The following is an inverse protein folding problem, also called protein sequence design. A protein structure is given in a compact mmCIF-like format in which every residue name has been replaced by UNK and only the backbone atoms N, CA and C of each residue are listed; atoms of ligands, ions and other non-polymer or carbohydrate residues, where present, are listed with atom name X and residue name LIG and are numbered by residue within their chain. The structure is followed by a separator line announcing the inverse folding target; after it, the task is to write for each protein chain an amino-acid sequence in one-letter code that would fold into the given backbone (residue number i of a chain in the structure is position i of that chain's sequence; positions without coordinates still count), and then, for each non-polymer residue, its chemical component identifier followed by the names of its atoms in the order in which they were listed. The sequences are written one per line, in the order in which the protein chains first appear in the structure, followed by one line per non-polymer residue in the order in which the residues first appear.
data_IF_342574535612
#
_entry.id   IF_342574535612
#
_cell.length_a   1.000
_cell.length_b   1.000
_cell.length_c   1.000
_cell.angle_alpha   90.00
_cell.angle_beta   90.00
_cell.angle_gamma   90.00
#
_symmetry.space_group_name_H-M   'P 1'
#
loop_
_entity.id
_entity.type
_entity.pdbx_description
1 polymer ?
#
# COMPACT_ATOMS: atom_id res chain seq x y z
N UNK A 1 -30.45 -11.36 47.66
CA UNK A 1 -29.76 -11.85 46.44
C UNK A 1 -29.41 -11.09 45.29
N UNK A 2 -28.59 -11.83 44.75
CA UNK A 2 -27.50 -10.89 43.94
C UNK A 2 -27.81 -10.45 42.71
N UNK A 3 -27.16 -9.14 42.52
CA UNK A 3 -27.50 -8.43 41.62
C UNK A 3 -26.79 -8.74 39.82
N UNK A 4 -27.53 -7.98 38.94
CA UNK A 4 -27.66 -8.03 37.12
C UNK A 4 -26.17 -8.23 36.98
N UNK A 5 -25.81 -9.10 35.75
CA UNK A 5 -24.46 -9.12 35.59
C UNK A 5 -24.50 -8.20 34.02
N UNK A 6 -24.12 -7.00 34.04
CA UNK A 6 -23.38 -6.93 32.91
C UNK A 6 -22.04 -7.07 32.53
N UNK A 7 -22.01 -8.01 30.82
CA UNK A 7 -20.83 -8.03 30.96
C UNK A 7 -20.15 -7.22 29.64
N UNK A 8 -19.27 -6.80 30.36
CA UNK A 8 -18.29 -5.93 29.80
C UNK A 8 -17.45 -6.16 28.44
N UNK A 9 -16.81 -5.28 28.15
CA UNK A 9 -15.99 -5.53 26.90
C UNK A 9 -14.80 -5.98 27.25
N UNK A 10 -13.95 -7.15 27.11
CA UNK A 10 -12.49 -7.23 26.96
C UNK A 10 -12.01 -6.26 25.17
N UNK A 11 -11.40 -5.10 25.74
CA UNK A 11 -10.13 -4.89 26.67
C UNK A 11 -8.92 -5.57 25.21
N UNK A 12 -8.85 -5.15 24.04
CA UNK A 12 -7.97 -4.13 23.53
C UNK A 12 -6.53 -4.87 24.49
N UNK A 13 -5.42 -5.08 24.20
CA UNK A 13 -3.97 -5.19 24.93
C UNK A 13 -3.56 -4.29 23.94
N UNK A 14 -3.29 -3.18 24.19
CA UNK A 14 -2.44 -1.82 24.03
C UNK A 14 -1.71 -2.08 24.73
N UNK A 15 -0.68 -2.82 24.43
CA UNK A 15 0.74 -2.01 25.27
C UNK A 15 1.47 -1.57 24.53
N UNK A 16 1.34 0.23 24.91
CA UNK A 16 2.13 1.14 24.35
C UNK A 16 3.27 1.11 25.15
N UNK A 17 4.26 0.92 24.85
CA UNK A 17 5.77 1.68 24.95
C UNK A 17 6.46 2.28 24.09
N UNK A 18 6.73 3.67 23.53
CA UNK A 18 7.75 4.35 22.50
C UNK A 18 8.93 3.72 22.55
N UNK A 19 9.05 3.13 21.42
CA UNK A 19 10.04 2.21 20.57
C UNK A 19 10.22 2.92 19.31
N UNK A 20 11.46 3.42 19.15
CA UNK A 20 11.91 3.90 17.51
C UNK A 20 12.56 2.31 17.43
N UNK A 21 12.59 1.53 16.31
CA UNK A 21 13.40 0.18 15.55
C UNK A 21 12.46 -0.54 16.19
N UNK A 22 11.32 -1.26 15.93
CA UNK A 22 11.45 -2.69 14.89
C UNK A 22 10.38 -2.05 13.84
N UNK A 23 10.08 -3.20 12.73
CA UNK A 23 9.33 -3.18 11.22
C UNK A 23 8.25 -3.80 12.24
N UNK A 24 7.01 -3.40 12.14
CA UNK A 24 5.56 -4.49 12.69
C UNK A 24 5.05 -4.51 11.06
N UNK A 25 3.94 -5.06 11.36
CA UNK A 25 3.02 -5.75 10.52
C UNK A 25 1.95 -6.40 11.14
N UNK A 26 0.72 -5.61 10.68
CA UNK A 26 -0.91 -6.08 11.43
C UNK A 26 -1.38 -6.16 10.10
N UNK A 27 -2.00 -7.82 10.14
CA UNK A 27 -3.07 -7.89 9.58
C UNK A 27 -4.49 -8.28 9.75
N UNK A 28 -5.28 -7.53 9.10
CA UNK A 28 -6.98 -7.07 9.23
C UNK A 28 -7.48 -7.80 8.22
N UNK A 29 -8.91 -8.29 8.56
CA UNK A 29 -9.98 -8.74 7.57
C UNK A 29 -9.18 -10.03 6.63
N UNK A 30 -8.53 -10.72 7.13
CA UNK A 30 -8.34 -12.39 6.81
C UNK A 30 -9.57 -12.73 5.98
N UNK A 31 -9.59 -13.19 4.58
CA UNK A 31 -10.79 -13.73 3.94
C UNK A 31 -10.14 -14.72 3.04
N UNK A 32 -10.56 -16.23 3.30
CA UNK A 32 -10.17 -17.09 2.44
C UNK A 32 -11.45 -16.78 1.37
N UNK A 33 -10.81 -17.43 0.11
CA UNK A 33 -11.48 -17.29 -1.01
C UNK A 33 -10.89 -18.82 -2.04
N UNK A 34 -11.80 -18.94 -2.85
CA UNK A 34 -11.33 -20.30 -3.96
C UNK A 34 -11.43 -19.57 -5.31
N UNK A 35 -11.40 -19.67 -5.91
CA UNK A 35 -11.30 -19.83 -7.80
C UNK A 35 -10.79 -21.06 -7.87
N UNK A 36 -12.30 -21.58 -9.82
CA UNK A 36 -11.61 -22.54 -10.08
C UNK A 36 -10.59 -22.46 -11.37
N UNK A 37 -10.12 -20.97 -11.67
CA UNK A 37 -9.17 -20.72 -12.59
C UNK A 37 -7.88 -20.09 -11.61
N UNK A 38 -8.35 -20.06 -10.21
CA UNK A 38 -6.70 -19.33 -9.36
C UNK A 38 -6.51 -20.56 -8.34
N UNK A 39 -6.38 -21.98 -8.71
CA UNK A 39 -5.77 -22.53 -7.51
C UNK A 39 -5.08 -22.49 -6.63
N UNK A 40 -3.86 -21.26 -6.68
CA UNK A 40 -3.16 -20.84 -5.69
C UNK A 40 -4.07 -19.92 -4.88
N UNK A 41 -4.80 -19.31 -5.39
CA UNK A 41 -5.06 -18.08 -4.35
C UNK A 41 -5.76 -18.28 -3.27
N UNK A 42 -5.29 -18.13 -1.82
CA UNK A 42 -6.30 -18.53 -0.49
C UNK A 42 -6.87 -17.60 -0.07
N UNK A 43 -6.83 -16.70 -0.01
CA UNK A 43 -7.72 -15.51 0.61
C UNK A 43 -7.15 -13.92 0.02
N UNK A 44 -7.66 -13.11 0.75
CA UNK A 44 -7.71 -11.84 0.45
C UNK A 44 -7.66 -11.04 2.07
N UNK A 45 -6.55 -9.89 1.99
CA UNK A 45 -6.56 -9.31 3.66
C UNK A 45 -6.09 -7.70 3.14
N UNK A 46 -5.80 -7.11 4.29
CA UNK A 46 -5.34 -5.82 4.72
C UNK A 46 -4.55 -5.97 5.88
N UNK A 47 -3.31 -5.04 5.25
CA UNK A 47 -2.03 -5.35 6.22
C UNK A 47 -1.61 -3.33 6.49
N UNK A 48 -1.34 -3.13 7.75
CA UNK A 48 -0.69 -2.30 8.09
C UNK A 48 0.62 -2.59 8.10
N UNK A 49 1.59 -1.66 8.13
CA UNK A 49 2.94 -1.62 7.75
C UNK A 49 3.91 -0.52 8.49
N UNK A 50 4.87 -0.66 9.12
CA UNK A 50 5.71 0.35 9.59
C UNK A 50 7.24 -0.38 9.44
N UNK A 51 8.29 0.37 9.10
CA UNK A 51 9.58 -0.24 9.24
C UNK A 51 10.22 -0.98 8.09
N UNK A 52 8.68 -1.18 7.44
CA UNK A 52 9.27 -2.02 5.97
C UNK A 52 9.24 -1.50 4.62
N UNK A 53 10.13 -1.57 4.25
CA UNK A 53 10.58 -0.65 2.61
C UNK A 53 9.08 -1.21 1.62
N UNK A 54 8.27 -0.58 1.56
CA UNK A 54 6.73 -0.65 0.55
C UNK A 54 7.23 0.54 -0.89
N UNK A 55 7.17 -0.22 -1.76
CA UNK A 55 6.92 0.32 -2.83
C UNK A 55 5.46 0.65 -3.27
N UNK A 56 4.69 1.98 -4.26
CA UNK A 56 4.10 1.98 -4.49
C UNK A 56 3.99 3.02 -6.10
N UNK A 57 3.06 3.09 -6.59
CA UNK A 57 3.16 4.44 -7.33
C UNK A 57 2.59 5.49 -6.84
N UNK A 58 2.49 7.02 -7.15
CA UNK A 58 1.25 7.89 -6.99
C UNK A 58 1.23 8.71 -8.03
N UNK A 59 0.18 9.38 -8.69
CA UNK A 59 0.16 10.81 -9.65
C UNK A 59 -0.01 11.74 -9.21
N UNK A 60 0.47 12.61 -9.77
CA UNK A 60 0.75 14.55 -9.33
C UNK A 60 0.15 15.15 -10.50
N UNK A 61 -0.99 15.71 -9.50
CA UNK A 61 -1.99 16.56 -10.55
C UNK A 61 -1.42 18.11 -9.80
N UNK A 62 -1.67 19.18 -10.91
CA UNK A 62 -1.93 20.39 -10.24
C UNK A 62 -3.29 20.86 -10.62
N UNK A 63 -3.75 21.61 -9.10
CA UNK A 63 -4.95 22.37 -9.40
C UNK A 63 -5.01 23.85 -9.40
N UNK A 64 -6.04 24.31 -9.39
CA UNK A 64 -5.80 25.79 -9.99
C UNK A 64 -5.51 26.77 -8.26
N UNK A 65 -4.84 27.19 -8.41
CA UNK A 65 -3.44 28.11 -8.32
C UNK A 65 -2.21 27.50 -7.45
N UNK A 66 -1.69 26.80 -8.87
CA UNK A 66 -0.67 25.87 -8.59
C UNK A 66 -0.53 25.52 -7.23
N UNK A 67 -1.44 24.63 -7.18
CA UNK A 67 -1.49 23.79 -5.79
C UNK A 67 -1.17 22.44 -6.57
N UNK A 68 -0.13 21.58 -6.19
CA UNK A 68 0.00 20.34 -6.09
C UNK A 68 -0.95 19.40 -5.16
N UNK A 69 -1.00 18.15 -5.90
CA UNK A 69 -1.93 17.21 -5.39
C UNK A 69 -1.38 15.89 -5.43
N UNK A 70 -1.58 14.59 -4.75
CA UNK A 70 -0.91 13.61 -5.08
C UNK A 70 -2.35 12.61 -4.71
N UNK A 71 -2.34 11.69 -5.80
CA UNK A 71 -3.19 10.24 -6.01
C UNK A 71 -2.30 8.75 -5.45
N UNK A 72 -2.74 8.57 -4.46
CA UNK A 72 -2.07 7.13 -4.40
C UNK A 72 -3.26 5.97 -4.93
N UNK A 73 -2.43 4.87 -6.06
CA UNK A 73 -3.04 4.38 -6.58
C UNK A 73 -4.47 3.35 -5.99
N UNK A 74 -5.91 3.34 -7.14
CA UNK A 74 -6.74 3.25 -6.13
C UNK A 74 -7.62 2.45 -7.36
N UNK A 75 -8.52 1.51 -6.62
CA UNK A 75 -9.78 0.87 -7.09
C UNK A 75 -11.01 2.25 -7.54
N UNK A 76 -12.02 1.86 -8.15
CA UNK A 76 -13.50 2.44 -7.57
C UNK A 76 -14.49 0.92 -7.64
N UNK A 77 -15.18 1.31 -6.42
CA UNK A 77 -16.49 0.07 -6.44
C UNK A 77 -17.25 0.79 -6.30
N UNK A 78 -18.77 -0.31 -6.72
CA UNK A 78 -20.16 0.14 -6.32
C UNK A 78 -20.01 -0.10 -4.78
N UNK A 79 -20.59 0.63 -3.73
CA UNK A 79 -21.20 -0.07 -2.21
C UNK A 79 -22.36 -0.82 -2.35
N UNK A 80 -23.20 -1.03 -1.40
CA UNK A 80 -24.57 -1.46 -1.11
C UNK A 80 -25.59 -0.53 -1.60
N UNK A 81 -25.32 0.45 -1.70
CA UNK A 81 -25.82 1.61 -2.15
C UNK A 81 -26.51 1.74 -3.89
N UNK A 82 -25.29 1.38 -4.41
CA UNK A 82 -24.81 1.71 -5.61
C UNK A 82 -24.29 2.79 -6.33
N UNK A 83 -23.91 3.18 -5.12
CA UNK A 83 -22.82 4.65 -5.06
C UNK A 83 -21.45 4.61 -5.18
N UNK A 84 -20.70 4.99 -6.30
CA UNK A 84 -19.28 4.52 -6.77
C UNK A 84 -18.51 4.97 -5.18
N UNK A 85 -17.74 4.70 -5.00
CA UNK A 85 -16.50 4.55 -4.06
C UNK A 85 -15.14 4.09 -4.34
N UNK A 86 -14.32 5.28 -3.43
CA UNK A 86 -12.66 4.68 -4.10
C UNK A 86 -12.22 4.00 -3.05
N UNK A 87 -11.45 3.38 -3.24
CA UNK A 87 -10.35 2.77 -2.26
C UNK A 87 -8.75 2.55 -2.66
N UNK A 88 -7.98 3.17 -1.72
CA UNK A 88 -6.35 3.32 -2.25
C UNK A 88 -5.93 1.60 -1.79
N UNK A 89 -5.19 1.03 -3.24
CA UNK A 89 -4.20 0.23 -2.98
C UNK A 89 -3.61 -0.11 -1.76
N UNK A 90 -2.39 1.08 -1.70
CA UNK A 90 -1.46 1.40 -0.72
C UNK A 90 -1.63 3.06 -0.16
N UNK A 91 -1.80 3.53 1.16
CA UNK A 91 -1.41 4.64 1.49
C UNK A 91 -0.80 5.18 2.70
N UNK A 92 -0.39 5.88 3.23
CA UNK A 92 -0.52 6.38 4.43
C UNK A 92 -1.31 6.49 5.27
N UNK A 93 -1.37 5.83 6.68
CA UNK A 93 -2.34 6.56 7.76
C UNK A 93 -2.16 7.61 8.16
N UNK A 94 -1.30 8.38 8.67
CA UNK A 94 -1.81 9.48 8.59
C UNK A 94 -1.59 10.51 8.47
N UNK A 95 -1.85 11.96 7.92
CA UNK A 95 -2.07 13.30 7.31
C UNK A 95 -0.57 13.83 6.94
N UNK A 96 0.37 13.14 8.07
CA UNK A 96 1.26 13.86 9.19
C UNK A 96 2.49 13.19 7.60
N UNK A 97 2.38 11.92 7.56
CA UNK A 97 2.92 10.82 6.52
C UNK A 97 2.59 11.40 4.69
N UNK A 98 1.47 11.19 4.71
CA UNK A 98 0.81 11.94 3.47
C UNK A 98 1.47 13.26 2.97
N UNK A 99 1.14 14.15 3.88
CA UNK A 99 2.02 15.18 3.55
C UNK A 99 3.47 15.47 3.09
N UNK A 100 4.25 14.85 3.91
CA UNK A 100 5.61 14.54 3.97
C UNK A 100 5.90 13.62 2.33
N UNK A 101 5.20 12.99 1.77
CA UNK A 101 4.73 11.90 0.74
C UNK A 101 5.24 13.15 -0.15
N UNK A 102 3.90 13.81 0.14
CA UNK A 102 3.25 15.14 -1.24
C UNK A 102 5.06 16.18 -1.02
N UNK A 103 5.23 16.58 -0.47
CA UNK A 103 6.38 17.41 -0.14
C UNK A 103 7.23 17.02 -1.06
N UNK A 104 8.04 15.49 -0.54
CA UNK A 104 8.82 14.67 -1.19
C UNK A 104 8.83 14.70 -2.63
N UNK A 105 7.40 14.24 -3.44
CA UNK A 105 6.90 14.22 -4.44
C UNK A 105 6.98 15.15 -5.46
N UNK A 106 6.70 15.91 -4.42
CA UNK A 106 6.34 18.08 -5.43
C UNK A 106 8.15 17.99 -6.09
N UNK A 107 9.11 18.17 -4.69
CA UNK A 107 9.95 18.59 -4.91
C UNK A 107 11.49 17.42 -5.99
N UNK A 108 10.95 15.92 -6.10
CA UNK A 108 11.24 15.04 -6.80
C UNK A 108 10.49 15.93 -8.22
N UNK A 109 9.67 16.09 -8.48
CA UNK A 109 9.40 16.72 -9.62
C UNK A 109 9.80 17.71 -9.96
N UNK A 110 9.93 19.20 -9.50
CA UNK A 110 11.08 20.17 -9.64
C UNK A 110 12.08 19.98 -9.86
N UNK A 111 12.89 18.92 -9.28
CA UNK A 111 14.16 18.45 -9.25
C UNK A 111 14.36 17.91 -10.56
N UNK A 112 13.59 17.03 -11.16
CA UNK A 112 13.04 16.20 -12.40
C UNK A 112 13.03 17.34 -13.66
N UNK A 113 12.27 18.62 -13.41
CA UNK A 113 12.23 19.65 -14.34
C UNK A 113 13.70 20.05 -15.01
N UNK A 114 13.91 20.37 -13.58
CA UNK A 114 15.76 21.04 -13.37
C UNK A 114 16.86 20.30 -14.03
N UNK A 115 16.55 18.73 -14.87
CA UNK A 115 18.24 17.89 -15.16
C UNK A 115 18.45 17.13 -13.61
N UNK A 116 18.13 15.54 -13.42
CA UNK A 116 18.90 14.94 -13.14
C UNK A 116 17.94 13.66 -13.05
N UNK A 117 18.36 12.52 -13.64
CA UNK A 117 17.79 11.00 -13.33
C UNK A 117 18.84 10.62 -12.94
N UNK A 118 18.50 9.69 -12.09
CA UNK A 118 19.61 8.75 -11.47
C UNK A 118 18.87 7.39 -10.92
N UNK A 119 18.93 6.70 -11.79
CA UNK A 119 18.77 5.05 -11.95
C UNK A 119 19.47 4.61 -10.38
N UNK A 120 18.63 4.74 -9.63
CA UNK A 120 19.30 3.54 -7.82
C UNK A 120 19.43 2.70 -7.92
N UNK A 121 20.60 1.99 -7.52
CA UNK A 121 20.43 0.12 -7.51
C UNK A 121 19.47 -0.25 -6.45
N UNK A 122 19.24 -1.19 -5.85
CA UNK A 122 18.85 -2.00 -4.70
C UNK A 122 19.12 -1.68 -3.53
N UNK A 123 20.24 -2.02 -3.69
CA UNK A 123 21.30 -1.55 -2.20
C UNK A 123 21.45 -0.22 -2.36
N UNK A 124 21.59 0.52 -2.99
CA UNK A 124 21.63 2.29 -2.39
C UNK A 124 20.38 2.82 -2.20
N UNK A 125 19.22 1.89 -2.55
CA UNK A 125 17.80 2.32 -2.40
C UNK A 125 17.82 2.21 -0.64
N UNK A 126 18.75 1.04 -0.49
CA UNK A 126 18.19 0.29 1.27
C UNK A 126 18.76 1.39 2.07
N UNK A 127 20.17 1.99 1.85
CA UNK A 127 21.05 2.66 2.47
C UNK A 127 19.99 3.83 2.36
N UNK A 128 19.93 4.50 1.09
CA UNK A 128 19.28 5.57 1.09
C UNK A 128 17.58 5.80 2.04
N UNK A 129 17.15 4.72 2.29
CA UNK A 129 15.91 4.67 3.16
C UNK A 129 16.13 4.77 4.88
N UNK A 130 17.52 4.73 4.97
CA UNK A 130 17.90 4.76 6.61
C UNK A 130 18.20 6.43 6.43
N UNK A 131 18.38 6.78 5.42
CA UNK A 131 18.94 8.42 5.50
C UNK A 131 17.31 8.96 5.61
N UNK A 132 16.76 8.45 4.69
CA UNK A 132 15.37 9.24 4.19
C UNK A 132 14.06 8.20 4.31
N UNK A 133 13.39 8.37 5.19
CA UNK A 133 12.10 7.45 5.11
C UNK A 133 11.12 7.33 3.45
N UNK A 134 11.72 8.24 3.04
CA UNK A 134 10.43 8.52 1.60
C UNK A 134 11.71 8.54 0.61
N UNK A 135 11.60 7.59 -0.27
CA UNK A 135 12.04 7.84 -1.71
C UNK A 135 11.72 7.90 -2.66
N UNK A 136 11.68 9.05 -3.88
CA UNK A 136 10.43 9.57 -4.65
C UNK A 136 11.53 8.60 -6.27
N UNK A 137 10.47 8.80 -7.19
CA UNK A 137 11.03 8.21 -8.30
C UNK A 137 10.63 8.76 -9.80
N UNK A 138 10.82 9.78 -10.02
CA UNK A 138 9.78 10.16 -11.49
C UNK A 138 10.73 9.05 -12.48
N UNK A 139 9.74 8.35 -13.55
CA UNK A 139 10.18 7.87 -14.78
C UNK A 139 10.38 9.27 -16.09
N UNK A 140 11.42 8.53 -16.63
CA UNK A 140 12.10 10.10 -17.23
C UNK A 140 10.98 10.47 -18.06
N UNK A 141 10.83 11.76 -17.88
CA UNK A 141 9.83 12.61 -18.77
C UNK A 141 9.96 12.51 -20.00
N UNK A 142 9.16 11.42 -20.74
CA UNK A 142 9.05 11.18 -22.16
C UNK A 142 7.65 12.16 -22.56
N UNK A 143 8.11 13.82 -23.07
CA UNK A 143 6.86 14.40 -23.62
C UNK A 143 6.14 14.96 -22.65
N UNK A 144 6.48 15.36 -21.45
CA UNK A 144 5.38 16.07 -20.78
C UNK A 144 3.58 16.61 -21.56
N UNK A 145 2.84 15.65 -21.37
CA UNK A 145 1.22 16.09 -21.87
C UNK A 145 1.14 17.27 -21.28
N UNK A 146 0.81 18.49 -22.59
CA UNK A 146 0.21 19.48 -21.79
C UNK A 146 -0.44 19.86 -20.81
N UNK A 147 -0.23 20.96 -20.13
CA UNK A 147 -0.26 21.39 -18.73
C UNK A 147 -2.13 21.36 -18.58
N UNK A 148 -2.92 20.39 -18.18
CA UNK A 148 -4.61 20.71 -17.71
C UNK A 148 -5.17 19.79 -17.12
N UNK A 149 -4.23 18.76 -16.67
CA UNK A 149 -4.89 18.43 -15.11
C UNK A 149 -4.01 17.19 -14.66
N UNK A 150 -3.27 16.23 -15.19
CA UNK A 150 -2.00 15.62 -14.70
C UNK A 150 -0.36 16.01 -15.29
N UNK A 151 0.63 16.32 -14.19
CA UNK A 151 1.57 16.76 -14.77
C UNK A 151 3.03 15.53 -14.47
N UNK A 152 2.45 14.43 -13.60
CA UNK A 152 2.99 13.00 -14.32
C UNK A 152 2.74 12.03 -13.09
N UNK A 153 3.71 11.13 -13.53
CA UNK A 153 3.40 9.72 -12.41
C UNK A 153 4.85 9.80 -11.74
N UNK A 154 4.87 8.96 -10.48
CA UNK A 154 6.33 9.05 -9.85
C UNK A 154 5.68 7.59 -9.11
N UNK A 155 6.86 6.87 -9.08
CA UNK A 155 6.87 5.66 -7.52
C UNK A 155 7.89 6.30 -6.80
N UNK A 156 7.22 5.63 -5.74
CA UNK A 156 7.69 5.64 -4.16
C UNK A 156 8.25 4.59 -3.47
N UNK A 157 9.14 4.95 -2.46
CA UNK A 157 9.31 3.80 -1.41
C UNK A 157 9.66 4.41 -0.13
N UNK A 158 9.13 3.84 0.64
CA UNK A 158 8.71 4.07 1.79
C UNK A 158 8.97 2.83 3.01
N UNK A 159 9.35 3.68 4.64
CA UNK A 159 9.24 2.94 5.57
C UNK A 159 8.31 3.16 6.44
N UNK A 160 7.84 4.69 6.55
CA UNK A 160 6.70 4.94 6.87
C UNK A 160 5.39 3.76 7.20
N UNK A 161 4.29 4.25 8.10
CA UNK A 161 3.23 4.18 8.26
C UNK A 161 1.86 4.02 6.98
N UNK A 162 2.02 2.44 6.77
CA UNK A 162 1.20 2.48 5.43
C UNK A 162 0.15 1.63 5.92
N UNK A 163 -0.72 1.16 5.17
CA UNK A 163 -1.78 1.00 4.90
C UNK A 163 -1.46 -0.04 3.62
N UNK A 164 -2.35 -1.22 3.37
CA UNK A 164 -2.37 -1.84 1.67
C UNK A 164 -4.16 -2.77 2.15
N UNK A 165 -4.58 -2.50 1.02
CA UNK A 165 -5.79 -3.37 0.46
C UNK A 165 -5.92 -4.12 -0.31
N UNK A 166 -6.37 -5.41 -0.50
CA UNK A 166 -6.44 -6.03 -1.52
C UNK A 166 -5.15 -7.15 -1.42
N UNK A 167 -4.55 -7.40 -0.51
CA UNK A 167 -2.98 -8.00 -0.81
C UNK A 167 -3.71 -9.65 -0.92
N UNK A 168 -3.15 -10.41 -1.88
CA UNK A 168 -3.49 -11.94 -1.90
C UNK A 168 -2.42 -13.32 -0.93
N UNK A 169 -2.88 -13.51 -0.77
CA UNK A 169 -2.16 -14.81 -0.20
C UNK A 169 -2.52 -15.91 -0.54
N UNK A 170 -1.00 -16.32 -1.66
CA UNK A 170 -1.28 -17.80 -2.29
C UNK A 170 -0.59 -19.04 -1.61
N UNK A 171 -0.78 -20.03 -1.58
CA UNK A 171 -0.14 -21.03 -2.18
C UNK A 171 0.04 -22.07 -2.72
N UNK A 172 1.16 -22.57 -3.12
CA UNK A 172 1.36 -23.13 -4.35
C UNK A 172 2.73 -23.90 -3.90
N UNK A 173 3.29 -25.22 -4.21
CA UNK A 173 4.26 -26.25 -3.73
C UNK A 173 4.63 -26.42 -2.46
N UNK A 174 3.67 -26.30 -1.46
CA UNK A 174 3.91 -26.26 -0.44
C UNK A 174 4.13 -25.00 0.32
N UNK A 175 4.21 -23.65 -0.25
CA UNK A 175 4.98 -22.28 0.18
C UNK A 175 3.74 -21.57 0.16
N UNK A 176 3.33 -20.72 1.61
CA UNK A 176 2.77 -19.36 0.90
C UNK A 176 3.80 -18.33 0.35
N UNK A 177 2.79 -17.49 -0.29
CA UNK A 177 3.87 -16.12 -0.91
C UNK A 177 2.57 -15.51 -0.81
N UNK A 178 3.23 -14.10 -0.96
CA UNK A 178 2.49 -13.04 -1.65
C UNK A 178 1.85 -12.85 -3.02
N UNK A 179 0.85 -12.22 -3.45
CA UNK A 179 0.94 -11.16 -4.69
C UNK A 179 0.10 -9.79 -4.14
N UNK A 180 0.48 -8.98 -4.72
CA UNK A 180 -0.66 -7.92 -5.11
C UNK A 180 -1.48 -8.01 -5.67
N UNK A 181 -2.32 -6.86 -5.94
CA UNK A 181 -3.51 -7.10 -6.45
C UNK A 181 -2.99 -7.20 -8.10
N UNK A 182 -3.97 -8.75 -8.49
CA UNK A 182 -3.67 -8.94 -9.83
C UNK A 182 -4.53 -8.79 -10.42
N UNK A 183 -6.03 -8.55 -10.10
CA UNK A 183 -7.07 -8.07 -10.85
C UNK A 183 -7.14 -6.71 -11.59
N UNK A 184 -7.84 -7.27 -12.76
CA UNK A 184 -7.59 -5.62 -13.87
C UNK A 184 -8.89 -5.20 -13.05
N UNK A 185 -8.99 -3.39 -13.03
CA UNK A 185 -10.14 -2.84 -12.94
C UNK A 185 -10.81 -2.38 -13.73
N UNK A 186 -12.27 -1.64 -13.41
CA UNK A 186 -13.32 -1.85 -14.54
C UNK A 186 -12.61 0.52 -14.28
N UNK A 187 -12.24 0.94 -15.34
CA UNK A 187 -12.38 2.70 -14.83
C UNK A 187 -13.69 3.04 -15.20
N UNK A 188 -13.36 4.33 -15.36
CA UNK A 188 -15.07 5.15 -15.65
C UNK A 188 -15.13 4.93 -16.71
N UNK A 189 -14.47 4.45 -17.81
CA UNK A 189 -14.72 4.33 -19.35
C UNK A 189 -15.58 2.64 -19.61
N UNK A 190 -15.29 1.93 -18.53
CA UNK A 190 -15.92 0.80 -18.67
C UNK A 190 -14.51 -0.35 -18.91
N UNK A 191 -13.69 0.26 -19.01
CA UNK A 191 -12.58 -0.77 -19.56
C UNK A 191 -11.31 -1.00 -18.57
N UNK A 192 -10.98 -2.29 -18.58
CA UNK A 192 -10.17 -3.63 -17.76
C UNK A 192 -8.97 -3.07 -18.25
N UNK A 193 -8.55 -2.28 -16.77
CA UNK A 193 -7.11 -1.79 -16.68
C UNK A 193 -6.21 -2.90 -16.13
N UNK A 194 -4.91 -3.28 -16.05
CA UNK A 194 -4.49 -3.35 -14.61
C UNK A 194 -3.81 -2.91 -13.87
N UNK A 195 -4.56 -3.34 -12.59
CA UNK A 195 -3.83 -2.62 -11.58
C UNK A 195 -2.58 -2.31 -11.38
N UNK A 196 -2.50 -0.78 -10.64
CA UNK A 196 -1.34 -0.07 -10.51
C UNK A 196 -0.23 -1.27 -9.50
N UNK A 197 1.16 -1.33 -9.93
CA UNK A 197 2.01 -1.97 -9.37
C UNK A 197 2.35 -0.91 -8.33
N UNK A 198 1.83 -2.01 -6.92
CA UNK A 198 1.78 -1.53 -5.63
C UNK A 198 2.29 -2.83 -5.05
N UNK A 199 3.71 -2.75 -4.07
CA UNK A 199 4.52 -4.00 -3.81
C UNK A 199 5.54 -3.65 -2.40
N UNK A 200 6.06 -4.49 -2.50
CA UNK A 200 7.84 -4.37 -1.00
C UNK A 200 8.55 -4.11 -1.70
N UNK A 201 9.84 -3.80 -1.22
CA UNK A 201 11.08 -2.95 -2.04
C UNK A 201 12.01 -4.45 -1.89
N UNK A 202 12.07 -5.18 -0.95
CA UNK A 202 12.89 -6.24 -0.68
C UNK A 202 11.93 -7.71 0.04
N UNK A 203 12.82 -8.61 -0.02
CA UNK A 203 12.46 -9.91 -0.08
C UNK A 203 12.13 -10.11 1.45
N UNK A 204 12.35 -9.41 2.44
CA UNK A 204 12.45 -9.01 3.58
C UNK A 204 11.08 -8.88 3.61
N UNK A 205 10.42 -7.53 3.77
CA UNK A 205 9.40 -6.89 3.58
C UNK A 205 8.20 -8.36 3.48
N UNK A 206 8.25 -8.55 1.97
CA UNK A 206 7.58 -9.99 1.64
C UNK A 206 7.27 -10.97 2.76
N UNK A 207 8.72 -11.44 3.30
CA UNK A 207 8.61 -12.71 4.24
C UNK A 207 7.87 -12.27 5.17
N UNK A 208 7.95 -11.40 5.93
CA UNK A 208 7.30 -10.61 7.55
C UNK A 208 5.47 -10.69 7.17
N UNK A 209 5.46 -9.73 5.64
CA UNK A 209 4.20 -9.58 5.61
C UNK A 209 3.16 -11.49 5.27
N UNK A 210 4.03 -12.20 4.70
CA UNK A 210 3.61 -13.70 4.50
C UNK A 210 3.32 -14.08 5.69
N UNK A 211 4.32 -13.99 6.78
CA UNK A 211 4.24 -14.24 7.67
C UNK A 211 3.26 -14.10 8.49
N UNK A 212 2.99 -13.00 8.90
CA UNK A 212 1.95 -12.26 10.06
C UNK A 212 0.87 -12.84 8.99
N UNK A 213 0.33 -13.16 7.73
CA UNK A 213 -1.05 -13.57 7.28
C UNK A 213 -1.00 -14.81 7.24
N UNK A 214 -0.16 -15.76 6.81
CA UNK A 214 -0.48 -17.51 7.80
C UNK A 214 -0.90 -17.13 9.20
N UNK A 215 -0.20 -16.97 9.48
CA UNK A 215 -0.45 -16.32 11.13
C UNK A 215 -2.06 -16.08 11.89
N UNK A 216 -2.13 -14.74 10.65
CA UNK A 216 -3.84 -14.53 11.11
C UNK A 216 -4.86 -15.40 10.42
N UNK A 217 -4.31 -15.73 9.24
CA UNK A 217 -5.58 -17.03 8.41
C UNK A 217 -5.42 -18.51 9.53
N UNK A 218 -4.59 -18.37 10.20
CA UNK A 218 -4.38 -19.93 11.35
C UNK A 218 -5.37 -19.29 12.48
N UNK A 219 -5.15 -18.21 13.21
CA UNK A 219 -5.52 -17.65 13.92
C UNK A 219 -7.30 -17.66 13.96
N UNK A 220 -7.70 -17.38 12.79
CA UNK A 220 -8.91 -17.16 12.38
C UNK A 220 -9.53 -18.70 11.84
N UNK A 221 -9.14 -20.07 11.58
CA UNK A 221 -9.03 -21.09 11.58
C UNK A 221 -9.45 -21.37 10.03
N UNK A 222 -9.18 -20.64 8.86
CA UNK A 222 -9.14 -20.25 7.67
C UNK A 222 -8.48 -21.18 6.99
N UNK A 223 -6.93 -21.77 7.42
CA UNK A 223 -6.06 -22.34 7.00
C UNK A 223 -5.56 -23.57 8.14
N UNK A 224 -4.91 -24.44 8.05
CA UNK A 224 -4.71 -25.42 8.62
C UNK A 224 -2.90 -24.95 9.20
#
# INVERSE_FOLDING_TARGET
MASIKAKKAAATASKSTADKENPSVEVTFPRKVSFENNPTLVGFFSVTTEGLPLFGNVSLTEKEDDKFSIFFPYKKYQDKNGETQTQSYIHPISKEVRDRVQAAVVKAFEDTVEEKFVETEKDEMANALEENPTIIRFPTLRDVPTFEALVGNASFVTTEKMAMHDVELHHENGKYHLRFPSRRYQDANKEWKAAPHCGTFNTEAAKAITEAAVEAFKAEGLID
#
